data_IF_127746653030
#
_entry.id   IF_127746653030
#
_cell.length_a   1.000
_cell.length_b   1.000
_cell.length_c   1.000
_cell.angle_alpha   90.00
_cell.angle_beta   90.00
_cell.angle_gamma   90.00
#
_symmetry.space_group_name_H-M   'P 1'
#
loop_
_entity.id
_entity.type
_entity.pdbx_description
1 polymer ?
#
# COMPACT_ATOMS: atom_id res chain seq x y z
N UNK A 1 12.05 -10.68 5.17
CA UNK A 1 11.69 -9.93 6.14
C UNK A 1 9.91 -10.36 6.81
N UNK A 2 9.78 -10.60 7.96
CA UNK A 2 8.39 -10.94 8.25
C UNK A 2 7.29 -9.77 8.79
N UNK A 3 6.43 -9.40 8.49
CA UNK A 3 5.48 -8.39 9.62
C UNK A 3 4.41 -8.40 8.57
N UNK A 4 3.53 -7.13 8.96
CA UNK A 4 2.40 -7.03 8.64
C UNK A 4 2.41 -6.02 6.82
N UNK A 5 2.05 -5.76 5.97
CA UNK A 5 2.47 -4.87 4.91
C UNK A 5 1.79 -3.46 5.48
N UNK A 6 2.75 -2.80 5.12
CA UNK A 6 2.58 -1.37 6.08
C UNK A 6 2.56 -0.03 4.89
N UNK A 7 1.61 1.03 4.86
CA UNK A 7 1.97 2.05 3.49
C UNK A 7 2.34 3.53 4.25
N UNK A 8 2.86 4.26 3.85
CA UNK A 8 3.39 5.51 4.22
C UNK A 8 2.99 6.46 2.96
N UNK A 9 2.12 7.04 3.78
CA UNK A 9 1.57 8.58 2.72
C UNK A 9 2.57 9.75 2.48
N UNK A 10 2.98 10.09 1.78
CA UNK A 10 3.61 11.63 1.79
C UNK A 10 2.45 12.69 1.63
N UNK A 11 2.79 13.45 2.74
CA UNK A 11 1.74 14.74 3.24
C UNK A 11 2.74 15.49 2.26
N UNK A 12 2.49 15.67 0.82
CA UNK A 12 3.25 16.80 0.07
C UNK A 12 4.59 17.10 -0.10
N UNK A 13 5.91 16.05 0.21
CA UNK A 13 6.91 16.08 0.77
C UNK A 13 7.39 16.49 2.04
N UNK A 14 6.71 17.15 3.00
CA UNK A 14 7.14 17.64 4.69
C UNK A 14 7.30 15.99 5.38
N UNK A 15 6.74 15.31 5.33
CA UNK A 15 6.51 14.09 5.71
C UNK A 15 5.44 12.46 5.37
N UNK A 16 6.18 11.33 5.80
CA UNK A 16 5.26 10.34 5.88
C UNK A 16 4.70 9.88 6.98
N UNK A 17 3.54 9.66 6.88
CA UNK A 17 2.16 9.10 7.91
C UNK A 17 2.12 7.45 7.47
N UNK A 18 2.25 7.03 8.32
CA UNK A 18 1.42 5.83 8.24
C UNK A 18 0.27 5.60 8.63
N UNK A 19 -0.52 4.90 7.57
CA UNK A 19 -2.02 4.78 7.29
C UNK A 19 -2.61 3.58 6.87
N UNK A 20 -1.21 1.94 7.06
CA UNK A 20 -1.66 0.76 6.61
C UNK A 20 -2.26 0.54 7.29
N UNK A 21 -2.89 0.68 8.12
CA UNK A 21 -4.21 -0.20 9.55
C UNK A 21 -5.34 0.47 8.77
N UNK A 22 -5.30 1.81 8.35
CA UNK A 22 -6.48 2.13 7.77
C UNK A 22 -6.74 2.13 6.35
N UNK A 23 -5.77 1.64 5.40
CA UNK A 23 -6.27 1.47 3.86
C UNK A 23 -6.20 -0.46 3.83
N UNK A 24 -5.56 -0.82 5.11
CA UNK A 24 -5.32 -2.48 4.46
C UNK A 24 -5.19 -2.97 6.37
N UNK A 25 -7.05 -2.93 7.19
CA UNK A 25 -7.17 -3.22 8.30
C UNK A 25 -6.58 -4.93 8.25
N UNK A 26 -6.89 -6.09 7.11
CA UNK A 26 -6.43 -6.89 7.97
C UNK A 26 -5.27 -6.93 6.44
N UNK A 27 -4.12 -7.70 6.92
CA UNK A 27 -2.58 -8.52 5.86
C UNK A 27 -2.48 -9.49 6.33
N UNK A 28 -1.90 -10.04 5.42
CA UNK A 28 -1.07 -11.48 5.55
C UNK A 28 0.62 -11.71 6.35
N UNK A 29 0.59 -12.18 6.49
CA UNK A 29 2.06 -12.56 7.28
C UNK A 29 2.67 -12.06 6.08
N UNK A 30 3.32 -10.91 5.39
CA UNK A 30 3.70 -10.74 4.75
C UNK A 30 2.83 -11.09 2.82
N UNK A 31 2.98 -9.61 1.95
CA UNK A 31 2.89 -9.90 0.41
C UNK A 31 3.52 -10.79 -0.24
N UNK A 32 2.77 -11.38 -1.22
CA UNK A 32 3.77 -12.23 -2.12
C UNK A 32 3.99 -10.97 -3.41
N UNK A 33 3.86 -10.28 -3.80
CA UNK A 33 3.60 -9.57 -4.88
C UNK A 33 2.91 -8.37 -4.60
N UNK A 34 3.33 -6.73 -5.24
CA UNK A 34 2.85 -5.77 -5.13
C UNK A 34 3.17 -5.50 -6.75
N UNK A 35 2.47 -4.58 -7.14
CA UNK A 35 1.80 -3.82 -8.68
C UNK A 35 1.65 -2.56 -8.30
N UNK A 36 1.71 -1.17 -9.07
CA UNK A 36 2.07 0.24 -9.02
C UNK A 36 1.80 0.60 -10.42
N UNK A 37 0.08 1.03 -11.00
CA UNK A 37 -0.51 1.23 -11.88
C UNK A 37 -1.64 1.95 -11.76
N UNK A 38 -1.99 2.71 -12.95
CA UNK A 38 -3.75 3.12 -13.22
C UNK A 38 -4.71 2.27 -13.80
N UNK A 39 -5.26 1.58 -12.71
CA UNK A 39 -5.84 0.50 -13.27
C UNK A 39 -7.22 1.24 -13.67
N UNK A 40 -8.32 1.79 -13.20
CA UNK A 40 -9.23 2.99 -13.63
C UNK A 40 -8.64 4.02 -15.07
N UNK A 41 -7.53 4.18 -15.03
CA UNK A 41 -7.38 5.19 -16.07
C UNK A 41 -7.86 6.73 -15.45
N UNK A 42 -8.35 6.69 -14.22
CA UNK A 42 -8.41 8.33 -13.59
C UNK A 42 -7.04 9.55 -13.57
N UNK A 43 -5.79 8.58 -13.88
CA UNK A 43 -4.82 9.72 -13.63
C UNK A 43 -4.13 9.23 -12.25
N UNK A 44 -5.04 8.19 -11.17
CA UNK A 44 -4.37 8.50 -9.72
C UNK A 44 -3.65 6.89 -9.76
N UNK A 45 -2.64 6.48 -9.19
CA UNK A 45 -1.98 5.34 -9.26
C UNK A 45 -2.68 4.53 -8.32
N UNK A 46 -3.08 3.72 -8.41
CA UNK A 46 -3.44 2.25 -7.81
C UNK A 46 -2.34 1.75 -7.09
N UNK A 47 -2.73 0.82 -5.80
CA UNK A 47 -1.88 -0.31 -5.81
C UNK A 47 -2.23 -1.76 -5.60
N UNK A 48 -2.14 -2.64 -6.40
CA UNK A 48 -2.55 -3.96 -6.51
C UNK A 48 -1.17 -4.59 -5.38
N UNK A 49 -2.00 -5.17 -4.47
CA UNK A 49 -0.96 -6.46 -3.59
C UNK A 49 -1.81 -7.95 -3.43
N UNK A 50 -0.73 -8.85 -3.60
CA UNK A 50 -1.16 -10.12 -4.04
C UNK A 50 -0.75 -10.89 -2.46
N UNK A 51 -1.92 -11.24 -1.18
CA UNK A 51 -1.46 -11.84 -0.22
C UNK A 51 -1.25 -13.21 0.07
N UNK A 52 -1.39 -14.12 0.70
CA UNK A 52 -1.45 -15.06 0.83
C UNK A 52 -2.62 -15.75 1.95
#
# INVERSE_FOLDING_TARGET
MQGNDEYYQNEGGKRFTKKSRQLFPKTSWGAMGIKVFDFDNDGRLDIYITDM
#
